data_IF_769386827953
#
_entry.id   IF_769386827953
#
_cell.length_a   1.000
_cell.length_b   1.000
_cell.length_c   1.000
_cell.angle_alpha   90.00
_cell.angle_beta   90.00
_cell.angle_gamma   90.00
#
_symmetry.space_group_name_H-M   'P 1'
#
loop_
_entity.id
_entity.type
_entity.pdbx_description
1 polymer ?
#
# COMPACT_ATOMS: atom_id res chain seq x y z
N UNK A 1 -14.06 22.05 6.13
CA UNK A 1 -14.15 22.00 5.24
C UNK A 1 -15.41 20.91 5.55
N UNK A 2 -16.36 19.73 4.83
CA UNK A 2 -17.62 19.43 5.43
C UNK A 2 -17.28 18.16 5.68
N UNK A 3 -17.40 17.27 6.76
CA UNK A 3 -17.24 16.13 7.28
C UNK A 3 -17.45 14.70 5.93
N UNK A 4 -18.50 15.11 5.52
CA UNK A 4 -18.24 14.30 4.41
C UNK A 4 -17.14 14.10 2.99
N UNK A 5 -16.99 15.58 3.20
CA UNK A 5 -16.31 15.51 1.79
C UNK A 5 -14.58 14.91 1.73
N UNK A 6 -14.19 15.38 3.51
CA UNK A 6 -13.08 14.90 4.40
C UNK A 6 -12.81 13.68 3.93
N UNK A 7 -14.01 12.74 4.29
CA UNK A 7 -14.63 10.84 4.01
C UNK A 7 -14.15 10.76 2.77
N UNK A 8 -14.91 11.41 1.86
CA UNK A 8 -14.74 10.82 0.11
C UNK A 8 -13.21 11.03 -0.11
N UNK A 9 -12.51 12.46 0.21
CA UNK A 9 -11.25 12.77 -0.19
C UNK A 9 -10.32 11.58 0.54
N UNK A 10 -10.52 11.51 1.91
CA UNK A 10 -9.24 10.15 2.23
C UNK A 10 -9.63 9.10 1.80
N UNK A 11 -10.94 8.51 1.48
CA UNK A 11 -11.44 6.95 1.09
C UNK A 11 -10.82 7.12 -0.71
N UNK A 12 -11.02 8.00 -1.16
CA UNK A 12 -10.59 8.26 -2.55
C UNK A 12 -9.20 7.73 -2.76
N UNK A 13 -7.89 8.75 -1.84
CA UNK A 13 -6.98 8.26 -2.15
C UNK A 13 -6.41 6.97 -1.53
N UNK A 14 -6.98 6.64 -0.51
CA UNK A 14 -7.03 5.05 -0.08
C UNK A 14 -7.18 4.10 -1.23
N UNK A 15 -8.07 4.20 -1.89
CA UNK A 15 -8.46 3.44 -2.80
C UNK A 15 -7.74 3.10 -4.19
N UNK A 16 -6.88 4.66 -4.37
CA UNK A 16 -5.86 4.77 -5.69
C UNK A 16 -4.99 4.28 -5.29
N UNK A 17 -3.80 4.57 -4.02
CA UNK A 17 -3.13 3.36 -3.74
C UNK A 17 -2.80 1.97 -3.21
N UNK A 18 -4.28 1.78 -2.96
CA UNK A 18 -4.58 0.27 -2.79
C UNK A 18 -4.38 -0.23 -3.94
N UNK A 19 -5.00 0.25 -4.78
CA UNK A 19 -5.27 -0.05 -6.44
C UNK A 19 -3.40 -0.10 -7.15
N UNK A 20 -2.77 0.62 -6.80
CA UNK A 20 -1.51 0.75 -7.08
C UNK A 20 -0.68 -0.40 -6.65
N UNK A 21 -0.43 -0.17 -5.50
CA UNK A 21 0.09 -1.36 -4.31
C UNK A 21 -0.37 -3.16 -4.57
N UNK A 22 -1.80 -3.23 -5.15
CA UNK A 22 -1.92 -4.51 -5.13
C UNK A 22 -1.50 -5.15 -6.30
N UNK A 23 -1.59 -3.70 -7.47
CA UNK A 23 -1.17 -4.32 -9.16
C UNK A 23 0.02 -4.38 -9.15
N UNK A 24 0.88 -3.51 -8.10
CA UNK A 24 2.76 -3.66 -7.95
C UNK A 24 2.99 -5.43 -7.50
N UNK A 25 1.99 -5.30 -6.53
CA UNK A 25 1.93 -6.84 -5.56
C UNK A 25 1.76 -7.53 -6.29
N UNK A 26 0.84 -7.77 -7.36
CA UNK A 26 0.58 -9.37 -8.25
C UNK A 26 1.86 -9.15 -9.35
N UNK A 27 2.37 -7.93 -9.80
CA UNK A 27 3.01 -7.86 -11.01
C UNK A 27 4.35 -8.55 -10.87
N UNK A 28 4.92 -8.17 -9.24
CA UNK A 28 5.88 -8.30 -9.14
C UNK A 28 5.94 -9.87 -8.58
N UNK A 29 4.96 -10.57 -8.17
CA UNK A 29 5.21 -11.82 -7.57
C UNK A 29 4.76 -13.01 -8.78
N UNK A 30 4.22 -12.28 -10.17
CA UNK A 30 3.61 -12.94 -11.03
C UNK A 30 5.25 -13.10 -11.59
N UNK A 31 6.07 -12.49 -11.34
CA UNK A 31 7.41 -12.31 -12.34
C UNK A 31 8.33 -13.48 -11.52
N UNK A 32 8.20 -13.40 -10.45
CA UNK A 32 9.00 -13.92 -9.19
C UNK A 32 8.52 -15.85 -9.22
N UNK A 33 6.90 -15.93 -9.60
CA UNK A 33 7.25 -17.14 -10.04
C UNK A 33 7.73 -17.99 -11.41
N UNK A 34 8.19 -17.22 -12.25
CA UNK A 34 8.73 -17.98 -13.40
C UNK A 34 9.86 -18.31 -12.84
N UNK A 35 10.71 -17.89 -11.93
CA UNK A 35 11.93 -17.71 -11.29
C UNK A 35 12.23 -18.51 -10.44
N UNK A 36 11.27 -19.08 -9.85
CA UNK A 36 11.38 -20.73 -8.32
C UNK A 36 10.71 -21.70 -9.30
N UNK A 37 11.55 -22.68 -8.75
CA UNK A 37 11.06 -24.32 -8.98
C UNK A 37 9.26 -24.30 -8.82
N UNK A 38 8.35 -25.18 -9.61
CA UNK A 38 7.28 -25.45 -9.07
C UNK A 38 6.70 -26.38 -7.65
N UNK A 39 8.02 -26.68 -6.96
CA UNK A 39 8.09 -27.31 -6.07
C UNK A 39 8.10 -26.28 -4.47
N UNK A 40 8.40 -25.35 -5.01
CA UNK A 40 8.73 -24.04 -4.04
C UNK A 40 7.10 -22.81 -4.35
N UNK A 41 6.94 -23.05 -5.17
CA UNK A 41 6.39 -22.07 -5.87
C UNK A 41 5.13 -21.77 -5.43
N UNK A 42 4.53 -22.67 -4.88
CA UNK A 42 2.96 -23.43 -4.56
C UNK A 42 2.06 -22.20 -3.67
N UNK A 43 2.81 -21.53 -2.99
CA UNK A 43 1.83 -20.56 -1.92
C UNK A 43 1.68 -19.21 -2.53
N UNK A 44 0.52 -18.81 -3.01
CA UNK A 44 0.21 -17.79 -3.60
C UNK A 44 -1.01 -17.13 -2.81
N UNK A 45 -1.33 -18.21 -1.78
CA UNK A 45 -2.15 -17.60 -0.34
C UNK A 45 -1.80 -16.47 0.08
N UNK A 46 0.08 -15.99 0.43
CA UNK A 46 0.31 -15.01 1.14
C UNK A 46 0.10 -13.61 0.53
N UNK A 47 -0.28 -13.21 -0.98
CA UNK A 47 -0.60 -12.60 -1.64
C UNK A 47 -2.17 -11.82 -0.80
N UNK A 48 -2.89 -12.93 -0.51
CA UNK A 48 -4.26 -12.94 -0.37
C UNK A 48 -4.21 -12.43 1.37
N UNK A 49 -3.29 -12.79 1.99
CA UNK A 49 -2.84 -12.81 3.23
C UNK A 49 -2.10 -11.28 3.65
N UNK A 50 -1.45 -11.02 2.63
CA UNK A 50 -0.81 -9.60 2.45
C UNK A 50 -1.99 -8.19 2.18
N UNK A 51 -3.24 -8.90 1.70
CA UNK A 51 -4.51 -7.85 1.47
C UNK A 51 -5.14 -8.08 2.35
N UNK A 52 -5.20 -9.17 3.67
CA UNK A 52 -5.83 -8.94 4.81
C UNK A 52 -7.11 -9.82 4.65
N UNK A 53 -7.45 -10.37 3.68
CA UNK A 53 -8.82 -11.31 2.80
C UNK A 53 -8.73 -12.92 3.01
N UNK A 54 -7.71 -13.29 3.81
CA UNK A 54 -7.44 -14.89 3.62
C UNK A 54 -8.41 -15.52 3.68
N UNK A 55 -9.55 -15.05 4.89
CA UNK A 55 -10.45 -15.93 5.36
C UNK A 55 -11.68 -16.12 4.59
N UNK A 56 -12.25 -14.90 3.26
CA UNK A 56 -12.83 -14.79 2.45
C UNK A 56 -12.49 -15.72 0.79
N UNK A 57 -11.50 -15.82 0.64
CA UNK A 57 -11.10 -17.03 -0.14
C UNK A 57 -11.40 -18.47 -0.01
N UNK A 58 -12.32 -18.84 -0.63
CA UNK A 58 -12.71 -19.99 -0.60
C UNK A 58 -12.49 -20.94 -1.79
N UNK A 59 -11.69 -20.13 -2.75
CA UNK A 59 -11.17 -21.28 -4.05
C UNK A 59 -9.81 -22.19 -4.10
N UNK A 60 -10.05 -22.97 -5.07
CA UNK A 60 -8.22 -23.80 -4.54
C UNK A 60 -7.29 -22.49 -4.86
N UNK A 61 -6.21 -22.83 -3.92
CA UNK A 61 -4.71 -22.20 -4.83
C UNK A 61 -4.11 -22.38 -5.83
N UNK A 62 -5.11 -21.65 -6.68
CA UNK A 62 -4.14 -21.60 -8.38
C UNK A 62 -4.21 -20.06 -8.52
N UNK A 63 -3.06 -19.94 -9.51
CA UNK A 63 -2.48 -18.85 -9.85
C UNK A 63 -3.98 -17.59 -10.73
N UNK A 64 -4.58 -18.83 -11.02
CA UNK A 64 -5.70 -18.03 -11.87
C UNK A 64 -6.69 -17.23 -10.93
N UNK A 65 -7.07 -18.44 -9.38
CA UNK A 65 -8.31 -17.71 -8.81
C UNK A 65 -7.48 -16.91 -8.03
N UNK A 66 -6.16 -16.84 -7.17
CA UNK A 66 -6.05 -15.97 -6.47
C UNK A 66 -5.68 -14.48 -7.48
N UNK A 67 -5.76 -14.34 -8.87
CA UNK A 67 -5.36 -13.46 -9.16
C UNK A 67 -6.82 -12.87 -9.92
N UNK A 68 -7.50 -13.60 -10.02
CA UNK A 68 -9.52 -13.31 -10.21
C UNK A 68 -9.60 -13.17 -9.09
N UNK A 69 -9.23 -13.46 -7.67
CA UNK A 69 -9.86 -12.74 -6.36
C UNK A 69 -9.47 -11.56 -6.14
N UNK A 70 -7.87 -11.32 -6.38
CA UNK A 70 -7.05 -10.27 -5.67
C UNK A 70 -7.43 -8.67 -7.20
N UNK A 71 -8.10 -9.33 -8.26
CA UNK A 71 -8.01 -8.10 -9.59
C UNK A 71 -9.48 -7.77 -9.89
N UNK A 72 -10.31 -9.14 -9.87
CA UNK A 72 -11.78 -9.33 -10.11
C UNK A 72 -12.91 -9.41 -9.57
N UNK A 73 -12.98 -9.93 -8.25
CA UNK A 73 -13.88 -10.14 -6.87
C UNK A 73 -14.47 -8.90 -6.77
N UNK A 74 -15.71 -8.93 -6.66
CA UNK A 74 -16.10 -7.48 -6.97
C UNK A 74 -17.13 -7.87 -4.93
N UNK A 75 -16.82 -9.27 -4.36
CA UNK A 75 -17.06 -9.11 -3.03
C UNK A 75 -15.41 -9.29 -2.52
N UNK A 76 -14.68 -9.14 -2.67
CA UNK A 76 -13.13 -9.14 -2.04
C UNK A 76 -13.02 -6.95 -2.25
N UNK A 77 -12.92 -6.67 -0.84
CA UNK A 77 -13.30 -5.31 -0.84
C UNK A 77 -11.63 -4.62 -0.76
N UNK A 78 -10.73 -5.26 -0.71
CA UNK A 78 -8.82 -5.16 -1.31
C UNK A 78 -8.69 -5.73 -2.71
N UNK A 79 -9.88 -6.11 -3.55
CA UNK A 79 -9.61 -6.12 -4.89
C UNK A 79 -9.87 -5.00 -5.54
N UNK A 80 -8.64 -4.80 -6.78
CA UNK A 80 -8.59 -3.68 -7.55
C UNK A 80 -9.90 -3.02 -8.21
N UNK A 81 -10.86 -4.01 -8.52
CA UNK A 81 -11.86 -4.04 -9.39
C UNK A 81 -13.37 -3.10 -7.81
N UNK A 82 -13.43 -3.88 -6.91
CA UNK A 82 -13.53 -3.28 -6.08
C UNK A 82 -12.75 -2.24 -5.70
N UNK A 83 -12.01 -1.63 -5.64
CA UNK A 83 -11.22 -0.32 -5.11
C UNK A 83 -11.70 0.79 -6.23
N UNK A 84 -10.82 0.50 -7.15
CA UNK A 84 -11.66 1.09 -8.71
C UNK A 84 -12.74 1.71 -8.79
N UNK A 85 -14.05 0.55 -8.37
CA UNK A 85 -15.65 1.39 -8.43
C UNK A 85 -15.84 2.36 -7.39
N UNK A 86 -15.40 1.89 -5.82
CA UNK A 86 -15.23 2.77 -4.72
C UNK A 86 -14.79 3.77 -5.30
N UNK A 87 -13.36 4.02 -5.52
CA UNK A 87 -12.75 5.78 -6.30
C UNK A 87 -13.55 6.04 -6.75
N UNK A 88 -14.65 5.80 -8.30
CA UNK A 88 -14.99 6.19 -9.05
C UNK A 88 -16.44 7.12 -7.80
N UNK A 89 -16.92 6.23 -7.04
CA UNK A 89 -18.37 6.53 -6.21
C UNK A 89 -17.66 7.68 -5.72
N UNK A 90 -16.66 7.72 -5.00
CA UNK A 90 -16.01 8.94 -4.07
C UNK A 90 -15.43 10.15 -5.10
N UNK A 91 -14.99 9.91 -6.03
CA UNK A 91 -14.42 11.29 -6.84
C UNK A 91 -15.50 11.79 -7.63
N UNK A 92 -16.91 11.48 -7.96
CA UNK A 92 -18.00 12.18 -8.07
C UNK A 92 -18.50 13.24 -7.46
N UNK A 93 -17.83 13.26 -6.11
CA UNK A 93 -18.43 14.04 -4.96
C UNK A 93 -17.36 15.14 -4.85
N UNK A 94 -16.35 14.87 -5.84
CA UNK A 94 -15.43 15.74 -5.30
C UNK A 94 -14.86 16.69 -6.68
N UNK A 95 -15.46 17.00 -7.93
CA UNK A 95 -15.59 17.15 -9.54
C UNK A 95 -15.26 18.30 -9.18
N UNK A 96 -15.76 19.50 -8.31
CA UNK A 96 -14.95 21.10 -8.11
C UNK A 96 -13.72 21.20 -7.33
N UNK A 97 -13.12 19.93 -6.19
CA UNK A 97 -12.37 20.47 -5.55
C UNK A 97 -10.92 20.04 -6.26
N UNK A 98 -11.26 18.80 -7.47
CA UNK A 98 -10.00 18.68 -8.20
C UNK A 98 -9.54 18.94 -8.88
N UNK A 99 -8.05 19.06 -9.27
CA UNK A 99 -7.61 19.80 -10.86
C UNK A 99 -8.56 18.59 -11.83
N UNK A 100 -8.85 19.44 -12.93
CA UNK A 100 -9.96 18.73 -13.91
C UNK A 100 -8.41 17.39 -14.41
N UNK A 101 -7.48 18.00 -14.57
CA UNK A 101 -6.39 16.75 -15.41
C UNK A 101 -6.81 15.72 -14.07
N UNK A 102 -6.75 16.06 -12.77
CA UNK A 102 -6.12 14.41 -11.63
C UNK A 102 -7.69 13.84 -12.33
N UNK A 103 -9.22 14.06 -12.30
CA UNK A 103 -10.36 13.55 -12.35
C UNK A 103 -10.33 13.07 -13.68
N UNK A 104 -9.65 13.51 -15.34
CA UNK A 104 -9.34 12.72 -16.10
C UNK A 104 -8.47 11.93 -16.14
N UNK A 105 -7.04 11.91 -15.65
CA UNK A 105 -6.76 10.58 -15.10
C UNK A 105 -7.13 9.46 -14.39
N UNK A 106 -7.87 10.41 -13.49
CA UNK A 106 -8.65 9.19 -13.09
C UNK A 106 -9.98 8.39 -13.81
N UNK A 107 -10.42 8.83 -14.41
CA UNK A 107 -11.17 8.21 -15.45
C UNK A 107 -10.46 7.28 -16.40
N UNK A 108 -9.50 7.57 -17.01
CA UNK A 108 -8.60 7.07 -17.91
C UNK A 108 -8.26 5.68 -17.07
N UNK A 109 -7.93 5.66 -15.74
CA UNK A 109 -7.92 4.34 -15.25
C UNK A 109 -8.92 3.58 -15.00
N UNK A 110 -10.02 4.14 -15.02
CA UNK A 110 -10.96 3.27 -14.61
C UNK A 110 -11.40 2.59 -15.99
N UNK A 111 -11.94 3.30 -16.89
CA UNK A 111 -11.47 3.22 -18.67
C UNK A 111 -10.75 2.05 -19.02
N UNK A 112 -9.10 2.25 -18.74
CA UNK A 112 -8.26 1.23 -19.41
C UNK A 112 -8.85 -0.38 -18.60
N UNK A 113 -9.11 -0.43 -17.31
CA UNK A 113 -9.57 -1.19 -16.13
C UNK A 113 -10.19 -2.02 -16.83
N UNK A 114 -11.72 -1.41 -17.22
CA UNK A 114 -12.75 -1.78 -18.21
C UNK A 114 -12.59 -1.98 -19.40
N UNK A 115 -12.18 -2.14 -20.20
CA UNK A 115 -11.64 -2.14 -22.00
C UNK A 115 -11.27 -3.75 -21.87
N UNK A 116 -10.99 -4.50 -20.92
CA UNK A 116 -10.79 -5.78 -21.17
C UNK A 116 -10.17 -6.60 -22.32
N UNK A 117 -9.06 -5.63 -22.90
CA UNK A 117 -8.23 -6.15 -24.10
C UNK A 117 -6.76 -6.55 -24.06
N UNK A 118 -6.36 -6.46 -23.12
CA UNK A 118 -4.59 -6.78 -22.73
C UNK A 118 -4.75 -7.77 -22.05
N UNK A 119 -3.12 -8.50 -22.32
CA UNK A 119 -2.56 -9.53 -21.09
C UNK A 119 -2.66 -9.03 -19.65
N UNK A 120 -2.87 -9.69 -19.01
CA UNK A 120 -2.97 -9.59 -16.97
C UNK A 120 -1.81 -8.41 -16.54
N UNK A 121 -0.72 -8.85 -16.94
CA UNK A 121 0.65 -7.69 -16.88
C UNK A 121 0.34 -6.52 -17.58
N UNK A 122 0.26 -6.34 -19.16
CA UNK A 122 0.04 -5.26 -19.54
C UNK A 122 -0.98 -4.76 -18.73
N UNK A 123 -1.96 -5.15 -18.40
CA UNK A 123 -3.05 -4.28 -17.66
C UNK A 123 -2.83 -3.61 -16.33
N UNK A 124 -2.09 -4.48 -15.79
CA UNK A 124 -1.43 -4.16 -14.30
C UNK A 124 -0.30 -3.25 -14.70
N UNK A 125 0.61 -3.09 -15.08
CA UNK A 125 1.26 -1.94 -15.73
C UNK A 125 0.65 -0.64 -16.12
N UNK A 126 -0.22 -0.51 -16.71
CA UNK A 126 -0.93 0.24 -16.81
C UNK A 126 -1.57 1.02 -15.68
N UNK A 127 -2.20 0.24 -14.88
CA UNK A 127 -3.13 0.95 -13.55
C UNK A 127 -2.29 1.45 -12.88
N UNK A 128 -0.79 0.99 -12.42
CA UNK A 128 0.39 1.49 -11.70
C UNK A 128 0.43 2.75 -12.25
N UNK A 129 0.73 3.03 -13.38
CA UNK A 129 1.20 4.16 -14.30
C UNK A 129 0.02 5.17 -13.99
N UNK A 130 -0.91 4.89 -14.17
CA UNK A 130 -2.29 5.69 -14.24
C UNK A 130 -2.17 6.20 -12.80
N UNK A 131 -2.58 5.33 -11.69
CA UNK A 131 -2.55 5.93 -10.25
C UNK A 131 -1.66 6.42 -9.82
N UNK A 132 -0.12 6.21 -10.76
CA UNK A 132 0.89 7.38 -10.20
C UNK A 132 1.04 8.68 -10.83
N UNK A 133 0.66 8.72 -12.15
CA UNK A 133 0.17 10.19 -12.29
C UNK A 133 -1.16 10.86 -11.91
N UNK A 134 -1.96 10.18 -11.50
CA UNK A 134 -3.31 10.56 -10.62
C UNK A 134 -2.29 11.29 -9.66
N UNK A 135 -1.42 10.70 -8.37
CA UNK A 135 -0.84 11.38 -7.56
C UNK A 135 0.13 12.63 -8.14
N UNK A 136 1.20 12.95 -8.91
CA UNK A 136 1.81 13.78 -9.70
C UNK A 136 0.90 14.87 -10.20
N UNK A 137 0.09 14.53 -10.66
CA UNK A 137 -1.22 16.07 -10.60
C UNK A 137 -1.40 16.73 -9.68
N UNK A 138 -1.86 15.52 -8.69
CA UNK A 138 -2.14 16.03 -7.36
C UNK A 138 -1.24 16.89 -6.67
N UNK A 139 0.17 16.34 -6.75
CA UNK A 139 1.06 16.83 -5.83
C UNK A 139 1.22 18.20 -6.43
N UNK A 140 1.77 18.35 -8.30
CA UNK A 140 2.74 19.58 -9.07
C UNK A 140 0.77 20.44 -8.59
N UNK A 141 0.00 20.35 -9.32
CA UNK A 141 -1.23 21.27 -9.47
C UNK A 141 -2.44 21.52 -8.50
N UNK A 142 -2.04 21.07 -7.45
CA UNK A 142 -3.45 21.08 -5.97
C UNK A 142 -3.39 22.36 -5.17
N UNK A 143 -3.87 22.92 -4.54
CA UNK A 143 -3.55 24.12 -3.65
C UNK A 143 -3.17 23.50 -2.41
N UNK A 144 -2.29 23.69 -1.51
CA UNK A 144 -2.35 23.34 -0.12
C UNK A 144 -3.10 23.04 1.03
N UNK A 145 -4.52 22.84 0.19
CA UNK A 145 -5.41 23.18 1.48
C UNK A 145 -6.24 21.92 2.01
N UNK A 146 -7.28 21.70 2.70
CA UNK A 146 -7.71 20.98 3.81
C UNK A 146 -7.91 19.59 2.70
N UNK A 147 -8.45 20.06 1.36
CA UNK A 147 -8.43 18.61 0.48
C UNK A 147 -7.34 18.02 0.25
N UNK A 148 -6.51 18.65 -0.14
CA UNK A 148 -4.98 18.34 -0.47
C UNK A 148 -4.34 17.18 0.58
N UNK A 149 -4.63 17.76 1.97
CA UNK A 149 -4.11 16.94 3.12
C UNK A 149 -4.88 15.87 3.78
N UNK A 150 -6.23 15.33 3.30
CA UNK A 150 -7.18 14.13 3.30
C UNK A 150 -6.01 13.49 2.10
N UNK A 151 -5.77 13.95 1.12
CA UNK A 151 -5.52 12.97 0.18
C UNK A 151 -3.78 12.34 0.00
N UNK A 152 -3.03 13.27 1.24
CA UNK A 152 -1.79 12.95 1.49
C UNK A 152 -2.24 12.16 2.42
N UNK A 153 -3.40 12.40 3.49
CA UNK A 153 -3.44 11.28 4.58
C UNK A 153 -3.75 10.08 4.36
N UNK A 154 -5.30 9.89 3.38
CA UNK A 154 -5.22 8.46 2.70
C UNK A 154 -4.23 7.85 1.95
N UNK A 155 -3.29 8.62 1.26
CA UNK A 155 -2.16 8.03 0.20
C UNK A 155 -1.26 7.26 1.74
N UNK A 156 -0.80 7.83 2.47
CA UNK A 156 0.06 7.67 3.24
C UNK A 156 -0.16 6.76 4.54
N UNK A 157 -1.24 6.89 5.18
CA UNK A 157 -1.82 5.43 5.75
C UNK A 157 -2.22 4.35 4.81
N UNK A 158 -2.75 4.18 3.66
CA UNK A 158 -2.46 3.10 2.74
C UNK A 158 -1.44 2.17 2.54
N UNK A 159 -0.63 3.32 2.30
CA UNK A 159 0.86 2.87 1.87
C UNK A 159 1.87 1.91 2.93
N UNK A 160 1.47 2.78 4.15
CA UNK A 160 2.05 2.36 5.36
C UNK A 160 1.31 1.01 5.86
N UNK A 161 -0.15 1.19 5.79
CA UNK A 161 -0.72 0.08 5.79
C UNK A 161 -0.40 -1.58 5.11
N UNK A 162 -0.26 -1.24 3.69
CA UNK A 162 0.22 -1.77 3.19
C UNK A 162 1.65 -2.77 3.23
N UNK A 163 2.51 -1.97 3.72
CA UNK A 163 4.18 -2.32 3.99
C UNK A 163 4.06 -2.96 4.92
N UNK A 164 3.27 -2.52 6.15
CA UNK A 164 3.40 -3.38 7.26
C UNK A 164 3.61 -4.83 6.93
N UNK A 165 2.20 -5.02 5.98
CA UNK A 165 1.65 -6.47 5.32
C UNK A 165 2.67 -7.20 4.70
N UNK A 166 3.48 -6.28 4.47
CA UNK A 166 4.10 -7.08 3.32
C UNK A 166 5.62 -7.86 4.19
N UNK A 167 5.86 -7.03 4.97
CA UNK A 167 7.22 -6.76 6.01
C UNK A 167 6.56 -8.22 6.99
N UNK A 168 5.40 -7.84 7.42
CA UNK A 168 5.17 -9.06 8.17
C UNK A 168 4.62 -10.36 7.72
N UNK A 169 4.23 -10.85 6.25
CA UNK A 169 4.07 -11.81 5.55
C UNK A 169 5.59 -12.40 5.24
N UNK A 170 6.69 -11.13 5.11
CA UNK A 170 8.03 -11.74 4.77
C UNK A 170 8.96 -12.34 6.00
N UNK A 171 8.80 -11.54 7.13
CA UNK A 171 9.24 -12.25 8.66
C UNK A 171 8.79 -13.77 8.80
N UNK A 172 7.39 -13.45 8.69
CA UNK A 172 6.42 -14.80 8.85
C UNK A 172 7.02 -15.57 7.84
N UNK A 173 7.24 -16.00 6.76
CA UNK A 173 7.31 -16.96 5.96
C UNK A 173 9.47 -17.22 5.41
N UNK A 174 10.07 -16.24 6.25
CA UNK A 174 11.82 -16.75 5.88
C UNK A 174 12.33 -17.92 6.29
N UNK A 175 11.45 -18.61 7.66
CA UNK A 175 11.97 -20.17 7.85
C UNK A 175 11.51 -21.41 6.51
N UNK A 176 10.30 -20.73 5.98
CA UNK A 176 9.90 -21.95 4.54
C UNK A 176 11.26 -22.03 3.53
N UNK A 177 12.04 -20.94 3.46
CA UNK A 177 13.07 -20.94 2.55
C UNK A 177 14.40 -21.43 3.29
N UNK A 178 15.02 -22.62 3.17
CA UNK A 178 16.74 -22.74 3.44
C UNK A 178 17.57 -22.33 2.74
N UNK A 179 17.08 -22.10 1.31
CA UNK A 179 18.37 -22.23 0.39
C UNK A 179 18.59 -20.09 0.13
N UNK A 180 20.00 -19.63 0.79
CA UNK A 180 20.22 -18.42 0.43
C UNK A 180 19.36 -18.02 -0.76
N UNK A 181 19.74 -18.07 -2.07
CA UNK A 181 19.51 -17.91 -3.21
C UNK A 181 18.22 -17.49 -3.30
N UNK A 182 17.14 -18.21 -2.86
CA UNK A 182 15.72 -17.85 -2.80
C UNK A 182 15.15 -17.08 -1.75
N UNK A 183 15.65 -16.63 -0.65
CA UNK A 183 15.89 -15.73 0.15
C UNK A 183 16.28 -14.22 -0.06
N UNK A 184 17.23 -14.31 -1.17
CA UNK A 184 17.22 -13.05 -1.88
C UNK A 184 16.32 -12.72 -3.16
N UNK A 185 16.01 -13.92 -3.75
CA UNK A 185 15.11 -13.27 -4.64
C UNK A 185 13.31 -12.89 -3.82
N UNK A 186 13.46 -12.95 -2.57
CA UNK A 186 12.38 -13.01 -1.50
C UNK A 186 12.66 -11.52 -1.52
N UNK A 187 13.60 -11.48 -0.82
CA UNK A 187 13.94 -9.90 -0.33
C UNK A 187 13.91 -8.65 -1.86
N UNK A 188 14.63 -9.30 -2.94
CA UNK A 188 14.22 -8.47 -4.02
C UNK A 188 13.12 -8.14 -4.69
N UNK A 189 11.95 -9.45 -4.39
CA UNK A 189 10.53 -9.10 -4.99
C UNK A 189 9.92 -8.06 -3.70
N UNK A 190 10.11 -8.14 -2.71
CA UNK A 190 9.42 -7.47 -1.70
C UNK A 190 10.33 -5.84 -2.15
N UNK A 191 11.20 -5.33 -2.35
CA UNK A 191 12.08 -4.33 -2.47
C UNK A 191 11.19 -3.79 -4.07
N UNK A 192 11.12 -5.06 -5.05
CA UNK A 192 10.37 -4.05 -6.02
C UNK A 192 8.94 -3.91 -6.22
N UNK A 193 8.38 -4.78 -5.16
CA UNK A 193 6.66 -4.84 -4.66
C UNK A 193 6.66 -3.15 -4.07
N UNK A 194 7.68 -2.55 -3.61
CA UNK A 194 7.30 -1.47 -2.77
C UNK A 194 7.88 -0.19 -3.83
N UNK A 195 8.39 -0.35 -4.97
CA UNK A 195 9.66 0.19 -6.27
C UNK A 195 10.19 0.67 -5.33
N UNK A 196 11.53 -0.02 -4.94
CA UNK A 196 12.38 0.27 -4.00
C UNK A 196 13.86 -0.52 -4.31
N UNK A 197 13.60 -1.00 -5.27
CA UNK A 197 15.12 -1.79 -5.92
C UNK A 197 15.91 -0.96 -6.36
N UNK A 198 15.70 -0.02 -7.52
CA UNK A 198 16.78 0.90 -7.88
C UNK A 198 17.76 1.32 -6.70
N UNK A 199 16.67 2.30 -5.93
CA UNK A 199 16.70 2.83 -4.69
C UNK A 199 17.73 2.59 -3.40
N UNK A 200 16.99 0.92 -3.55
CA UNK A 200 18.33 0.48 -2.67
C UNK A 200 19.45 -0.02 -2.72
N UNK A 201 19.57 -0.45 -4.60
CA UNK A 201 20.65 -0.72 -4.88
C UNK A 201 21.62 0.33 -4.94
N UNK A 202 20.90 1.63 -5.05
CA UNK A 202 22.20 3.23 -5.43
C UNK A 202 23.11 3.61 -3.69
N UNK A 203 22.37 2.75 -2.59
CA UNK A 203 23.08 3.02 -1.33
C UNK A 203 24.11 1.79 -1.12
N UNK A 204 22.99 0.45 -0.96
CA UNK A 204 23.41 -0.60 -0.81
C UNK A 204 24.25 -1.82 -1.78
N UNK A 205 25.40 -1.32 -2.15
CA UNK A 205 26.15 -1.62 -3.35
C UNK A 205 26.30 -3.34 -3.44
N UNK A 206 26.25 -3.93 -2.25
CA UNK A 206 26.72 -5.20 -2.13
C UNK A 206 26.14 -6.48 -1.35
N UNK A 207 24.95 -5.96 -1.11
CA UNK A 207 24.33 -7.57 0.20
C UNK A 207 22.61 -7.20 0.16
N UNK A 208 22.60 -7.68 -0.51
CA UNK A 208 20.92 -8.18 -0.35
C UNK A 208 20.92 -9.02 0.73
N UNK A 209 20.56 -8.76 2.13
CA UNK A 209 20.15 -9.59 2.80
C UNK A 209 19.19 -8.68 4.18
N UNK A 210 18.47 -9.76 5.10
CA UNK A 210 17.36 -9.56 5.89
C UNK A 210 17.66 -8.29 6.01
N UNK A 211 18.81 -7.98 7.10
CA UNK A 211 19.40 -7.13 8.18
C UNK A 211 18.70 -5.70 7.50
N UNK A 212 19.97 -5.52 6.22
CA UNK A 212 19.86 -4.28 5.38
C UNK A 212 18.62 -3.69 4.52
N UNK A 213 18.12 -5.01 4.28
CA UNK A 213 16.36 -4.62 3.64
C UNK A 213 15.22 -4.18 4.45
N UNK A 214 15.49 -4.55 5.37
CA UNK A 214 14.30 -4.49 6.51
C UNK A 214 14.50 -2.93 7.04
N UNK A 215 15.60 -2.76 7.56
CA UNK A 215 16.65 -1.55 7.86
C UNK A 215 16.23 -0.15 6.77
N UNK A 216 16.47 -0.31 5.49
CA UNK A 216 16.07 0.18 4.58
C UNK A 216 14.64 0.60 4.67
N UNK A 217 13.78 -0.51 4.34
CA UNK A 217 12.01 -0.07 4.09
C UNK A 217 11.41 0.05 5.51
N UNK A 218 12.13 0.14 6.54
CA UNK A 218 11.65 0.69 7.82
C UNK A 218 11.92 1.96 8.05
N UNK A 219 13.57 2.44 7.90
CA UNK A 219 14.02 3.45 8.65
C UNK A 219 14.66 4.67 7.49
N UNK A 220 14.38 4.47 6.61
CA UNK A 220 15.11 5.26 5.29
C UNK A 220 14.35 6.50 5.39
N UNK A 221 14.83 7.63 5.56
CA UNK A 221 14.03 8.77 5.46
C UNK A 221 14.32 9.84 4.03
N UNK A 222 14.41 9.26 3.23
CA UNK A 222 14.25 9.53 1.66
C UNK A 222 13.72 8.98 0.94
N UNK A 223 13.77 7.92 1.09
CA UNK A 223 12.64 6.71 0.18
C UNK A 223 11.07 6.83 0.58
N UNK A 224 10.74 7.37 -0.73
CA UNK A 224 9.11 7.69 -0.68
C UNK A 224 7.92 6.37 0.05
N UNK A 225 8.85 5.74 -0.05
CA UNK A 225 7.64 4.12 0.43
C UNK A 225 8.41 3.67 1.39
N UNK A 226 9.17 3.91 2.46
CA UNK A 226 9.34 3.59 3.62
C UNK A 226 8.33 3.99 4.85
N UNK A 227 8.52 2.85 5.81
CA UNK A 227 7.68 3.45 6.87
C UNK A 227 7.89 4.03 7.63
N UNK A 228 9.12 5.18 7.91
CA UNK A 228 9.52 5.86 8.43
C UNK A 228 9.23 7.43 7.44
N UNK A 229 9.22 7.36 6.24
CA UNK A 229 9.08 8.51 5.16
C UNK A 229 7.37 8.78 5.60
N UNK A 230 6.78 7.19 5.58
CA UNK A 230 5.30 7.78 5.13
C UNK A 230 5.00 8.27 6.74
N UNK A 231 5.08 7.75 7.69
CA UNK A 231 4.73 8.38 9.44
C UNK A 231 5.00 9.56 9.74
N UNK A 232 6.69 10.00 8.34
CA UNK A 232 6.98 11.55 9.18
C UNK A 232 6.08 12.28 8.44
N UNK A 233 5.09 11.68 7.02
CA UNK A 233 4.23 12.91 6.33
C UNK A 233 2.91 12.35 6.63
N UNK A 234 3.07 11.58 7.39
CA UNK A 234 1.46 11.31 8.44
C UNK A 234 1.36 12.85 9.81
N UNK A 235 2.69 12.78 10.46
CA UNK A 235 2.81 13.71 11.20
C UNK A 235 2.75 15.13 10.95
N UNK A 236 3.33 15.56 9.47
CA UNK A 236 3.10 16.77 8.55
C UNK A 236 1.88 16.97 8.53
N UNK A 237 1.42 15.89 8.20
CA UNK A 237 -0.20 16.16 7.42
C UNK A 237 -1.39 16.66 8.73
N UNK A 238 -0.99 15.45 9.75
CA UNK A 238 -1.67 15.90 11.14
C UNK A 238 -1.60 16.75 12.00
N UNK A 239 -0.52 18.38 11.74
CA UNK A 239 -0.59 19.52 11.87
C UNK A 239 -1.68 20.55 11.58
N UNK A 240 -2.37 20.27 10.11
CA UNK A 240 -3.69 20.52 9.37
C UNK A 240 -4.89 19.69 9.07
N UNK A 241 -4.96 19.06 10.32
CA UNK A 241 -6.22 18.38 10.48
C UNK A 241 -7.21 18.85 11.27
N UNK A 242 -8.24 18.81 11.52
CA UNK A 242 -9.29 19.38 12.11
C UNK A 242 -8.61 18.89 13.57
N UNK A 243 -8.70 19.67 14.65
CA UNK A 243 -8.60 19.62 16.43
C UNK A 243 -9.23 18.44 16.84
N UNK A 244 -9.14 17.39 16.90
CA UNK A 244 -9.59 16.47 17.78
C UNK A 244 -7.90 16.05 18.41
N UNK A 245 -8.13 16.14 19.72
CA UNK A 245 -6.86 15.95 20.53
C UNK A 245 -6.39 14.52 20.77
N UNK A 246 -7.24 13.86 20.97
CA UNK A 246 -7.29 12.48 21.01
C UNK A 246 -6.57 11.59 19.88
N UNK A 247 -7.37 12.14 18.46
CA UNK A 247 -6.49 11.21 17.18
C UNK A 247 -5.62 11.81 16.84
N UNK A 248 -4.77 13.06 17.42
CA UNK A 248 -3.16 13.45 17.02
C UNK A 248 -2.68 12.43 18.42
N UNK A 249 -3.23 12.10 19.72
CA UNK A 249 -2.32 11.80 20.81
C UNK A 249 -2.19 10.03 20.02
N UNK A 250 -3.15 9.75 19.62
CA UNK A 250 -2.98 7.88 19.77
C UNK A 250 -2.15 7.97 17.75
N UNK A 251 -2.58 8.77 17.03
CA UNK A 251 -1.05 8.58 15.86
C UNK A 251 0.43 8.73 16.57
N UNK A 252 0.40 9.69 17.19
CA UNK A 252 1.34 10.13 17.95
C UNK A 252 2.24 8.84 18.63
N UNK A 253 1.64 7.92 19.39
CA UNK A 253 1.84 7.36 19.94
C UNK A 253 2.40 5.97 19.51
N UNK A 254 1.36 5.73 18.61
CA UNK A 254 1.71 4.49 17.53
C UNK A 254 2.81 4.89 16.90
N UNK A 255 3.15 5.79 16.14
CA UNK A 255 4.49 6.72 15.35
C UNK A 255 5.80 6.74 15.95
N UNK A 256 5.71 6.59 16.97
CA UNK A 256 7.11 6.75 18.03
C UNK A 256 7.76 5.67 18.53
N UNK A 257 7.20 4.42 18.21
CA UNK A 257 7.20 3.29 18.39
C UNK A 257 8.40 2.91 16.88
N UNK A 258 8.13 3.61 16.08
CA UNK A 258 8.66 3.00 14.65
C UNK A 258 9.84 4.13 14.39
N UNK A 259 10.41 4.85 15.92
CA UNK A 259 11.51 5.40 15.74
C UNK A 259 12.44 5.24 16.34
N UNK A 260 12.33 4.05 17.10
CA UNK A 260 13.28 2.75 17.57
C UNK A 260 14.55 2.68 16.52
N UNK A 261 15.94 3.03 17.12
CA UNK A 261 17.18 2.59 16.11
C UNK A 261 16.75 0.95 15.58
N UNK A 262 16.71 0.00 16.42
CA UNK A 262 16.91 -1.23 16.67
C UNK A 262 16.02 -2.11 16.05
N UNK A 263 14.74 -1.41 15.95
CA UNK A 263 13.29 -2.64 15.66
C UNK A 263 13.28 -3.49 14.48
N UNK A 264 14.59 -3.56 13.26
CA UNK A 264 14.88 -3.99 12.51
C UNK A 264 15.27 -5.29 12.85
N UNK A 265 16.35 -5.20 14.16
CA UNK A 265 17.05 -6.33 14.48
C UNK A 265 16.39 -7.30 15.18
N UNK A 266 15.07 -7.23 15.86
CA UNK A 266 14.17 -7.91 16.32
C UNK A 266 13.35 -8.62 15.92
N UNK A 267 12.95 -9.55 15.21
CA UNK A 267 11.60 -9.77 14.27
C UNK A 267 10.11 -9.68 15.20
N UNK A 268 10.76 -10.36 16.26
CA UNK A 268 9.26 -10.52 17.70
C UNK A 268 8.69 -9.03 17.86
N UNK A 269 9.65 -7.92 18.06
CA UNK A 269 9.27 -6.77 18.56
C UNK A 269 8.61 -5.83 17.38
N UNK A 270 9.22 -6.13 16.33
CA UNK A 270 8.85 -5.86 14.77
C UNK A 270 7.36 -6.75 14.31
N UNK A 271 7.08 -7.26 14.53
CA UNK A 271 5.83 -8.14 14.17
C UNK A 271 4.38 -7.11 15.37
N UNK A 272 4.86 -7.49 16.93
CA UNK A 272 3.90 -6.38 17.55
C UNK A 272 3.64 -4.87 16.63
N UNK A 273 4.98 -4.50 16.91
CA UNK A 273 4.84 -3.00 16.30
C UNK A 273 3.86 -2.91 14.66
N UNK A 274 4.32 -3.66 14.46
CA UNK A 274 3.52 -3.36 12.75
C UNK A 274 1.91 -4.04 12.98
N UNK A 275 1.89 -5.21 13.87
CA UNK A 275 0.19 -5.29 14.43
C UNK A 275 -0.25 -4.04 15.06
N UNK A 276 0.50 -3.55 15.85
CA UNK A 276 -0.26 -2.48 16.96
C UNK A 276 -0.39 -1.37 16.06
N UNK A 277 0.60 -1.25 15.32
CA UNK A 277 0.10 0.10 14.03
C UNK A 277 -0.95 -0.07 13.09
N UNK A 278 -1.12 -1.29 12.56
CA UNK A 278 -2.23 -2.01 11.83
C UNK A 278 -3.42 -2.06 12.07
N UNK A 279 -3.94 -2.51 13.57
CA UNK A 279 -5.26 -2.15 14.55
C UNK A 279 -5.03 -0.33 14.80
N UNK A 280 -4.17 0.36 15.02
CA UNK A 280 -4.08 1.67 15.49
C UNK A 280 -4.71 2.74 14.04
N UNK A 281 -4.41 1.99 12.73
CA UNK A 281 -4.71 2.28 11.46
C UNK A 281 -6.53 2.20 11.11
N UNK A 282 -7.07 1.08 11.62
CA UNK A 282 -8.52 0.49 11.70
C UNK A 282 -8.95 1.04 12.19
N UNK A 283 -8.47 1.64 13.71
CA UNK A 283 -8.86 2.54 14.90
C UNK A 283 -9.76 3.81 14.68
N UNK A 284 -8.42 4.74 13.57
CA UNK A 284 -9.01 5.54 13.24
C UNK A 284 -10.15 6.05 11.86
N UNK A 285 -10.72 4.62 11.44
CA UNK A 285 -11.63 4.66 10.35
C UNK A 285 -13.17 4.55 11.93
N UNK A 286 -12.77 4.08 12.60
CA UNK A 286 -13.89 3.39 14.08
C UNK A 286 -14.33 4.89 14.70
N UNK A 287 -12.93 5.34 15.08
CA UNK A 287 -13.53 7.20 15.58
C UNK A 287 -14.78 7.67 15.18
N UNK A 288 -15.67 8.03 16.24
CA UNK A 288 -16.69 8.76 15.72
C UNK A 288 -16.83 9.87 15.11
N UNK A 289 -17.40 10.40 14.15
CA UNK A 289 -17.01 12.02 13.23
C UNK A 289 -17.10 12.91 14.29
N UNK A 290 -16.08 14.22 14.26
CA UNK A 290 -15.62 14.88 15.41
C UNK A 290 -16.98 15.99 15.41
N UNK A 291 -18.39 15.26 15.80
CA UNK A 291 -20.00 15.93 15.72
C UNK A 291 -20.06 15.53 17.01
N UNK A 292 -19.73 14.82 18.04
CA UNK A 292 -19.75 14.00 19.33
C UNK A 292 -18.86 15.20 20.61
#
# INVERSE_FOLDING_TARGET
>A
MLSSIAEKTYWLSRYIERIENTSRLINVNSDLLLDIPHDESDDLKHLIQITGHLKDFKKKNTKENVFFFLIQDEKNPSSIKYSIEMAKMNSRYLLTMLPKSAWEQFNNLYTDFSSKKKSYNEDLYQIIRNSQRFFAIISDGMQRNDVFNFIKLGRFIERADMLSRIIEDQILRKENFVNKYYQNLQWSSVLKSINGFESFKTENKENLNQEIVLKFIVMEKLFPRSLKYCVDKLLEVQRFLPKSPKIRKDMSELLIEFSYNDLYRNDKKMLKVLDDFQFGVCLLYTSPSPRD
#
